data_IF_916618315450
#
_entry.id   IF_916618315450
#
_cell.length_a   1.000
_cell.length_b   1.000
_cell.length_c   1.000
_cell.angle_alpha   90.00
_cell.angle_beta   90.00
_cell.angle_gamma   90.00
#
_symmetry.space_group_name_H-M   'P 1'
#
loop_
_entity.id
_entity.type
_entity.pdbx_description
1 polymer ?
#
# COMPACT_ATOMS: atom_id res chain seq x y z
N UNK A 1 -10.74 13.81 44.29
CA UNK A 1 -11.81 13.15 43.08
C UNK A 1 -11.73 13.85 42.12
N UNK A 2 -11.51 13.48 40.83
CA UNK A 2 -10.91 14.15 39.50
C UNK A 2 -12.36 14.44 38.84
N UNK A 3 -12.30 16.16 39.02
CA UNK A 3 -13.85 17.12 38.29
C UNK A 3 -13.92 16.45 37.41
N UNK A 4 -15.38 16.65 37.05
CA UNK A 4 -16.13 16.01 35.36
C UNK A 4 -15.22 16.80 34.27
N UNK A 5 -14.80 17.76 34.62
CA UNK A 5 -13.59 18.44 33.30
C UNK A 5 -12.65 17.46 33.04
N UNK A 6 -12.13 17.09 34.39
CA UNK A 6 -10.65 15.93 33.96
C UNK A 6 -10.95 14.46 33.44
N UNK A 7 -12.44 14.38 34.02
CA UNK A 7 -12.91 12.83 33.37
C UNK A 7 -13.05 13.21 31.83
N UNK A 8 -13.31 14.17 31.61
CA UNK A 8 -14.13 14.66 30.29
C UNK A 8 -12.65 14.53 29.15
N UNK A 9 -11.60 15.46 29.79
CA UNK A 9 -10.34 15.23 29.21
C UNK A 9 -9.37 14.17 28.86
N UNK A 10 -9.97 12.85 29.51
CA UNK A 10 -8.93 12.28 29.55
C UNK A 10 -9.94 10.98 29.23
N UNK A 11 -10.92 10.75 28.60
CA UNK A 11 -12.07 10.22 27.91
C UNK A 11 -11.85 10.68 26.32
N UNK A 12 -11.10 12.16 25.97
CA UNK A 12 -11.09 12.51 24.96
C UNK A 12 -9.85 12.12 24.43
N UNK A 13 -8.56 12.41 25.18
CA UNK A 13 -7.09 11.75 25.05
C UNK A 13 -7.26 10.31 24.64
N UNK A 14 -8.13 9.48 25.22
CA UNK A 14 -7.90 8.22 24.80
C UNK A 14 -8.68 7.56 23.78
N UNK A 15 -10.26 8.52 23.02
CA UNK A 15 -10.19 8.84 21.89
C UNK A 15 -9.51 9.03 20.96
N UNK A 16 -8.80 10.03 20.84
CA UNK A 16 -8.01 10.39 19.77
C UNK A 16 -6.53 9.35 20.06
N UNK A 17 -6.07 8.89 21.15
CA UNK A 17 -4.99 7.79 20.70
C UNK A 17 -5.71 6.68 20.24
N UNK A 18 -6.82 6.31 19.96
CA UNK A 18 -7.36 4.88 19.58
C UNK A 18 -7.58 5.42 18.17
N UNK A 19 -7.49 6.60 17.97
CA UNK A 19 -8.01 7.08 16.59
C UNK A 19 -6.91 7.28 15.53
N UNK A 20 -5.96 7.71 16.35
CA UNK A 20 -4.35 7.77 15.70
C UNK A 20 -3.93 5.98 15.26
N UNK A 21 -4.34 4.86 16.63
CA UNK A 21 -3.66 4.22 16.22
C UNK A 21 -4.63 2.94 15.03
N UNK A 22 -5.75 3.36 15.04
CA UNK A 22 -6.57 2.57 13.82
C UNK A 22 -6.24 3.32 12.67
N UNK A 23 -5.66 4.53 11.98
CA UNK A 23 -5.28 4.97 11.12
C UNK A 23 -3.77 4.25 10.51
N UNK A 24 -3.51 3.83 11.72
CA UNK A 24 -1.51 3.31 10.86
C UNK A 24 -1.98 2.13 9.98
N UNK A 25 -2.99 1.44 10.55
CA UNK A 25 -3.71 -0.52 10.26
C UNK A 25 -3.80 -0.35 8.72
N UNK A 26 -3.99 0.60 8.55
CA UNK A 26 -5.16 0.77 6.91
C UNK A 26 -3.47 0.75 6.09
N UNK A 27 -2.30 1.13 6.04
CA UNK A 27 -1.11 1.81 5.43
C UNK A 27 -0.49 -0.08 5.27
N UNK A 28 -0.07 -0.78 6.40
CA UNK A 28 0.29 -2.27 6.75
C UNK A 28 -0.82 -3.15 5.37
N UNK A 29 -2.23 -3.19 5.64
CA UNK A 29 -2.55 -4.21 5.16
C UNK A 29 -2.32 -3.57 3.46
N UNK A 30 -2.68 -2.32 3.41
CA UNK A 30 -2.34 -1.66 1.54
C UNK A 30 -1.16 -2.51 0.87
N UNK A 31 0.02 -2.02 1.79
CA UNK A 31 0.99 -2.75 1.32
C UNK A 31 0.90 -4.36 1.15
N UNK A 32 0.37 -5.14 1.81
CA UNK A 32 0.39 -6.79 1.71
C UNK A 32 -0.75 -7.20 0.52
N UNK A 33 -1.85 -6.23 -0.10
CA UNK A 33 -2.51 -6.03 -1.41
C UNK A 33 -1.78 -5.63 -2.09
N UNK A 34 -1.22 -4.92 -2.35
CA UNK A 34 -0.04 -4.06 -3.43
C UNK A 34 0.80 -5.03 -3.43
N UNK A 35 2.04 -5.54 -3.13
CA UNK A 35 2.65 -6.79 -3.19
C UNK A 35 2.20 -8.04 -3.88
N UNK A 36 0.47 -8.24 -3.39
CA UNK A 36 0.53 -9.95 -3.69
C UNK A 36 -0.08 -9.44 -5.32
N UNK A 37 -0.61 -7.97 -5.57
CA UNK A 37 -1.03 -8.21 -7.09
C UNK A 37 0.43 -8.02 -7.35
N UNK A 38 1.39 -6.94 -7.07
CA UNK A 38 2.67 -7.29 -8.16
C UNK A 38 3.10 -8.76 -8.43
N UNK A 39 2.80 -9.97 -7.32
CA UNK A 39 3.14 -11.12 -7.55
C UNK A 39 2.67 -11.70 -8.81
N UNK A 40 1.20 -11.20 -8.80
CA UNK A 40 -0.09 -11.85 -9.63
C UNK A 40 0.65 -11.32 -11.39
N UNK A 41 0.88 -10.17 -11.34
CA UNK A 41 1.34 -9.20 -12.40
C UNK A 41 2.64 -10.26 -13.10
N UNK A 42 3.60 -10.22 -12.29
CA UNK A 42 4.75 -11.08 -12.36
C UNK A 42 4.33 -12.85 -13.28
N UNK A 43 3.52 -13.60 -12.32
CA UNK A 43 2.94 -14.41 -12.92
C UNK A 43 2.08 -14.84 -14.40
N UNK A 44 1.52 -13.43 -14.75
CA UNK A 44 0.77 -13.22 -15.72
C UNK A 44 2.12 -13.04 -16.87
N UNK A 45 2.62 -11.89 -16.58
CA UNK A 45 3.77 -11.25 -18.02
C UNK A 45 4.89 -11.83 -17.53
N UNK A 46 5.37 -12.67 -16.60
CA UNK A 46 6.15 -13.22 -16.57
C UNK A 46 7.85 -12.14 -16.35
N UNK A 47 8.61 -12.91 -17.29
CA UNK A 47 9.88 -11.50 -17.51
C UNK A 47 9.87 -10.20 -17.87
N UNK A 48 8.88 -9.97 -18.77
CA UNK A 48 8.41 -8.43 -19.04
C UNK A 48 8.15 -7.67 -18.29
N UNK A 49 7.83 -8.23 -17.02
CA UNK A 49 7.31 -7.67 -15.36
C UNK A 49 8.35 -7.48 -14.38
N UNK A 50 8.83 -6.27 -14.35
CA UNK A 50 9.57 -6.05 -13.47
C UNK A 50 9.04 -5.81 -11.85
N UNK A 51 8.91 -7.06 -11.52
CA UNK A 51 8.44 -7.44 -10.40
C UNK A 51 9.06 -6.53 -8.69
N UNK A 52 9.92 -6.83 -9.00
CA UNK A 52 11.34 -5.96 -7.96
C UNK A 52 10.36 -4.36 -7.88
N UNK A 53 10.77 -3.49 -9.14
CA UNK A 53 10.26 -2.34 -9.18
C UNK A 53 8.79 -2.03 -8.91
N UNK A 54 7.98 -3.36 -8.77
CA UNK A 54 6.87 -2.84 -8.41
C UNK A 54 6.63 -3.17 -7.19
N UNK A 55 6.97 -4.04 -6.31
CA UNK A 55 7.12 -4.30 -4.79
C UNK A 55 7.79 -2.67 -4.51
N UNK A 56 8.89 -2.23 -4.67
CA UNK A 56 9.38 -1.09 -4.06
C UNK A 56 9.13 0.19 -4.36
N UNK A 57 7.76 -0.13 -5.43
CA UNK A 57 6.61 1.11 -5.61
C UNK A 57 5.50 1.18 -4.53
N UNK A 58 5.37 -0.14 -3.82
CA UNK A 58 4.20 -0.88 -3.21
C UNK A 58 4.75 -0.12 -1.72
N UNK A 59 6.14 -0.21 -1.64
CA UNK A 59 6.63 0.16 -0.09
C UNK A 59 6.94 1.98 -0.01
N UNK A 60 7.42 2.30 -0.79
CA UNK A 60 7.30 3.60 -1.36
C UNK A 60 6.08 4.59 -1.32
N UNK A 61 5.15 4.09 -1.58
CA UNK A 61 3.45 4.84 -1.74
C UNK A 61 2.47 4.04 -0.30
N UNK A 62 3.28 2.75 0.51
CA UNK A 62 2.61 2.36 1.03
C UNK A 62 1.24 2.17 1.11
N UNK A 63 1.24 1.31 0.00
CA UNK A 63 -0.44 0.77 -1.08
C UNK A 63 -1.09 1.44 -1.10
N UNK A 64 -0.98 2.96 -1.32
CA UNK A 64 -2.09 3.74 -1.66
C UNK A 64 -2.00 3.71 -3.05
N UNK A 65 -1.61 3.20 -3.72
CA UNK A 65 -1.48 2.82 -5.33
C UNK A 65 -1.54 1.34 -5.33
N UNK A 66 -2.36 0.40 -6.07
CA UNK A 66 -2.47 -0.74 -6.06
C UNK A 66 -2.13 -0.58 -7.78
N UNK A 67 -1.35 -1.77 -8.19
CA UNK A 67 -1.42 -2.13 -9.53
C UNK A 67 -2.25 -3.22 -9.98
N UNK A 68 -2.80 -3.08 -11.24
CA UNK A 68 -3.98 -4.10 -11.44
C UNK A 68 -3.22 -4.71 -12.46
N UNK A 69 -3.29 -5.99 -12.72
CA UNK A 69 -2.56 -6.50 -13.94
C UNK A 69 -3.59 -6.68 -15.23
N UNK A 70 -4.92 -6.29 -14.52
CA UNK A 70 -5.91 -6.32 -16.12
C UNK A 70 -6.11 -4.70 -16.71
N UNK A 71 -5.08 -4.17 -15.75
CA UNK A 71 -5.20 -2.48 -16.29
C UNK A 71 -3.79 -2.34 -16.75
N UNK A 72 -3.66 -2.13 -18.37
CA UNK A 72 -2.07 -1.42 -18.90
C UNK A 72 -1.99 -0.50 -18.52
N UNK A 73 -2.71 0.80 -18.17
CA UNK A 73 -1.76 1.92 -17.45
C UNK A 73 -1.58 1.86 -15.97
N UNK A 74 -2.20 0.88 -15.30
CA UNK A 74 -1.45 0.41 -13.99
C UNK A 74 -0.16 0.01 -13.91
N UNK A 75 0.05 -1.05 -14.72
CA UNK A 75 1.13 -1.65 -15.36
C UNK A 75 2.18 -1.47 -15.92
N UNK A 76 2.16 -0.29 -16.95
CA UNK A 76 2.98 -0.11 -17.84
C UNK A 76 4.29 0.27 -17.18
N UNK A 77 4.35 1.54 -15.53
CA UNK A 77 5.79 1.77 -15.45
C UNK A 77 6.55 0.40 -15.22
N UNK A 78 5.96 -0.91 -15.07
CA UNK A 78 6.64 -1.72 -14.37
C UNK A 78 6.77 -2.89 -15.49
N UNK A 79 6.33 -3.00 -16.73
CA UNK A 79 6.78 -3.40 -17.70
C UNK A 79 8.29 -3.47 -18.45
N UNK A 80 8.74 -4.07 -18.80
CA UNK A 80 9.88 -3.86 -19.94
C UNK A 80 9.57 -3.43 -21.26
N UNK A 81 10.36 -2.50 -21.45
CA UNK A 81 10.23 -2.32 -22.94
C UNK A 81 11.18 -3.03 -23.60
N UNK A 82 10.30 -4.24 -24.88
CA UNK A 82 10.80 -5.19 -25.59
C UNK A 82 12.11 -4.59 -26.12
N UNK A 83 13.58 -5.00 -25.77
CA UNK A 83 14.85 -4.53 -26.55
C UNK A 83 14.08 -5.43 -27.89
N UNK A 84 13.90 -4.90 -28.93
CA UNK A 84 14.14 -5.37 -30.40
C UNK A 84 15.60 -5.27 -30.75
N UNK A 85 16.21 -5.93 -30.12
CA UNK A 85 17.99 -6.34 -30.24
C UNK A 85 17.97 -6.73 -32.16
N UNK A 86 17.89 -5.54 -32.88
CA UNK A 86 18.39 -5.47 -34.22
C UNK A 86 19.63 -5.93 -34.93
#
# INVERSE_FOLDING_TARGET
MPSLSNRIMVLLIMVFAILCFTVSTNAERNIGVCIRNCAQCRKMFGVYFMGQKCADFCMKYKGKLIPDCEDEYSIRPFLQVAEYDY
#
